data_IF_415839717156
#
_entry.id   IF_415839717156
#
_cell.length_a   1.000
_cell.length_b   1.000
_cell.length_c   1.000
_cell.angle_alpha   90.00
_cell.angle_beta   90.00
_cell.angle_gamma   90.00
#
_symmetry.space_group_name_H-M   'P 1'
#
loop_
_entity.id
_entity.type
_entity.pdbx_description
1 polymer ?
#
# COMPACT_ATOMS: atom_id res chain seq x y z
N UNK A 1 -1.53 -2.76 31.60
CA UNK A 1 -1.24 -2.10 30.13
C UNK A 1 -2.68 -2.63 29.19
N UNK A 2 -3.28 -1.00 29.31
CA UNK A 2 -4.16 -1.04 28.51
C UNK A 2 -4.43 -1.22 27.14
N UNK A 3 -4.88 -2.50 26.38
CA UNK A 3 -4.95 -2.30 24.98
C UNK A 3 -5.50 -1.19 24.46
N UNK A 4 -4.71 -0.26 23.63
CA UNK A 4 -4.94 0.87 22.63
C UNK A 4 -6.45 0.11 21.51
N UNK A 5 -7.88 0.32 23.01
CA UNK A 5 -9.02 -0.39 21.91
C UNK A 5 -9.46 0.19 20.61
N UNK A 6 -9.03 0.00 19.45
CA UNK A 6 -9.81 0.13 18.16
C UNK A 6 -11.67 0.37 18.63
N UNK A 7 -11.96 -0.25 19.39
CA UNK A 7 -13.36 -0.08 19.91
C UNK A 7 -13.76 1.12 19.90
N UNK A 8 -12.97 2.15 21.28
CA UNK A 8 -13.12 3.26 21.25
C UNK A 8 -13.27 4.62 19.58
N UNK A 9 -12.04 4.41 19.44
CA UNK A 9 -12.20 4.83 17.90
C UNK A 9 -13.25 4.48 16.68
N UNK A 10 -13.54 3.19 17.27
CA UNK A 10 -15.02 2.77 15.83
C UNK A 10 -16.04 3.53 16.61
N UNK A 11 -16.37 3.57 17.77
CA UNK A 11 -17.57 3.85 18.83
C UNK A 11 -17.66 5.78 18.31
N UNK A 12 -16.50 6.30 18.69
CA UNK A 12 -16.39 8.05 18.16
C UNK A 12 -16.42 8.22 16.65
N UNK A 13 -16.25 7.52 15.89
CA UNK A 13 -16.03 7.54 14.61
C UNK A 13 -17.25 7.33 13.63
N UNK A 14 -18.10 6.14 14.10
CA UNK A 14 -19.02 5.54 13.60
C UNK A 14 -20.35 6.54 13.33
N UNK A 15 -20.24 7.59 14.30
CA UNK A 15 -21.60 8.92 14.32
C UNK A 15 -21.27 9.40 12.93
N UNK A 16 -20.41 9.75 12.26
CA UNK A 16 -19.80 10.35 11.23
C UNK A 16 -19.66 9.93 9.94
N UNK A 17 -19.37 8.04 10.08
CA UNK A 17 -19.85 7.85 8.78
C UNK A 17 -19.09 6.26 9.09
N UNK A 18 -18.88 5.65 7.71
CA UNK A 18 -18.33 3.87 7.55
C UNK A 18 -17.06 4.20 8.33
N UNK A 19 -17.01 2.95 9.55
CA UNK A 19 -15.33 3.28 10.01
C UNK A 19 -15.13 1.45 10.31
N UNK A 20 -14.60 0.93 8.65
CA UNK A 20 -14.01 -0.08 8.46
C UNK A 20 -12.48 -0.20 9.29
N UNK A 21 -12.44 -1.26 9.86
CA UNK A 21 -11.05 -1.91 10.22
C UNK A 21 -10.25 -3.21 9.32
N UNK A 22 -9.41 -2.81 9.53
CA UNK A 22 -8.16 -3.51 8.34
C UNK A 22 -6.75 -4.01 9.21
N UNK A 23 -6.53 -5.34 8.73
CA UNK A 23 -5.03 -5.40 9.33
C UNK A 23 -4.14 -4.80 8.54
N UNK A 24 -3.26 -4.79 10.07
CA UNK A 24 -1.65 -3.61 9.52
C UNK A 24 -0.93 -4.16 8.77
N UNK A 25 -0.89 -5.83 8.55
CA UNK A 25 0.41 -6.22 8.45
C UNK A 25 0.98 -5.38 7.09
N UNK A 26 2.38 -5.72 7.35
CA UNK A 26 3.24 -5.18 6.02
C UNK A 26 2.82 -3.48 5.82
N UNK A 27 1.78 -3.06 6.70
CA UNK A 27 1.69 -1.77 5.72
C UNK A 27 2.72 -0.37 5.98
N UNK A 28 3.68 -0.72 7.17
CA UNK A 28 4.66 0.46 7.02
C UNK A 28 5.98 -0.21 6.45
N UNK A 29 5.34 -1.62 5.88
CA UNK A 29 7.07 -2.02 5.25
C UNK A 29 6.85 -2.58 3.73
N UNK A 30 5.64 -2.18 3.28
CA UNK A 30 5.91 -2.13 1.62
C UNK A 30 5.58 -0.69 0.83
N UNK A 31 5.96 -0.73 -0.39
CA UNK A 31 5.52 0.34 -0.91
C UNK A 31 4.10 0.13 -1.71
N UNK A 32 3.53 1.59 -1.67
CA UNK A 32 1.68 1.09 -1.81
C UNK A 32 2.10 1.64 -3.64
N UNK A 33 3.35 2.42 -4.65
CA UNK A 33 3.08 1.98 -5.75
C UNK A 33 4.13 0.96 -6.65
N UNK A 34 4.27 0.14 -5.90
CA UNK A 34 5.02 -0.93 -6.39
C UNK A 34 4.96 -2.38 -5.68
N UNK A 35 4.63 -2.23 -4.24
CA UNK A 35 4.52 -3.47 -3.55
C UNK A 35 5.73 -4.12 -2.94
N UNK A 36 7.08 -3.32 -3.30
CA UNK A 36 8.40 -4.02 -3.10
C UNK A 36 8.53 -3.52 -1.44
N UNK A 37 9.68 -4.62 -1.10
CA UNK A 37 9.68 -3.47 0.12
C UNK A 37 10.76 -2.57 0.42
N UNK A 38 10.03 -1.90 1.48
CA UNK A 38 11.13 -0.69 1.91
C UNK A 38 12.10 -1.11 2.72
N UNK A 39 13.11 0.32 2.77
CA UNK A 39 14.13 0.22 3.60
C UNK A 39 13.82 1.75 4.51
N UNK A 40 14.69 1.72 5.67
CA UNK A 40 14.85 2.66 6.45
C UNK A 40 15.29 4.09 5.95
N UNK A 41 15.14 4.91 5.66
CA UNK A 41 15.59 6.10 5.00
C UNK A 41 16.65 6.09 5.56
N UNK A 42 18.35 6.87 5.47
CA UNK A 42 19.36 6.83 5.90
C UNK A 42 19.70 7.87 5.63
N UNK A 43 19.79 9.18 6.67
CA UNK A 43 20.76 10.53 6.90
C UNK A 43 21.96 10.50 7.04
N UNK A 44 22.72 11.66 6.78
CA UNK A 44 23.98 12.14 7.04
C UNK A 44 23.77 12.96 8.30
N UNK A 45 24.20 12.63 9.40
CA UNK A 45 24.29 13.57 10.89
C UNK A 45 25.57 13.88 11.07
N UNK A 46 26.11 15.11 11.53
CA UNK A 46 26.96 15.46 12.31
C UNK A 46 26.55 14.98 13.72
N UNK A 47 27.34 14.01 14.49
CA UNK A 47 27.39 13.67 15.98
C UNK A 47 28.49 13.70 16.00
N UNK A 48 29.21 14.37 17.37
CA UNK A 48 30.12 15.00 17.94
C UNK A 48 31.25 15.26 16.66
N UNK A 49 31.23 16.00 16.43
CA UNK A 49 31.77 16.56 15.43
C UNK A 49 32.29 15.39 14.27
N UNK A 50 31.45 14.45 13.99
CA UNK A 50 32.22 13.40 12.90
C UNK A 50 30.61 13.18 12.14
N UNK A 51 30.95 12.83 11.17
CA UNK A 51 29.66 12.85 10.12
C UNK A 51 29.20 11.14 10.21
N UNK A 52 28.38 10.74 10.43
CA UNK A 52 27.74 9.67 10.65
C UNK A 52 26.75 9.26 9.80
N UNK A 53 26.66 8.14 8.73
CA UNK A 53 24.85 7.99 8.70
C UNK A 53 24.24 6.97 9.43
N UNK A 54 23.06 7.55 9.60
CA UNK A 54 22.15 7.46 10.74
C UNK A 54 21.03 6.59 10.34
N UNK A 55 20.32 5.42 10.39
CA UNK A 55 18.84 5.48 10.24
C UNK A 55 17.69 6.19 10.86
N UNK A 56 16.89 6.76 9.60
CA UNK A 56 15.56 7.30 10.45
C UNK A 56 14.58 6.46 10.56
N UNK A 57 14.14 6.13 11.65
CA UNK A 57 12.80 5.53 11.76
C UNK A 57 11.66 6.00 11.42
N UNK A 58 11.81 7.19 11.13
CA UNK A 58 10.42 8.14 11.32
C UNK A 58 10.48 7.92 8.94
N UNK A 59 11.29 7.69 8.39
CA UNK A 59 11.26 7.85 7.04
C UNK A 59 11.62 6.53 6.71
N UNK A 60 11.06 5.91 5.00
CA UNK A 60 10.91 5.24 4.72
C UNK A 60 11.39 5.37 3.39
N UNK A 61 11.92 4.41 2.31
CA UNK A 61 12.61 4.32 0.81
C UNK A 61 12.61 3.21 0.57
N UNK A 62 11.72 3.34 -0.66
CA UNK A 62 11.54 2.62 -2.01
C UNK A 62 12.86 2.50 -2.93
N UNK A 63 13.84 1.45 -3.24
CA UNK A 63 14.47 1.27 -3.88
C UNK A 63 14.52 0.39 -4.88
N UNK A 64 13.51 0.09 -5.37
CA UNK A 64 13.17 -0.72 -6.29
C UNK A 64 13.22 0.06 -7.66
N UNK A 65 13.98 -0.28 -8.77
CA UNK A 65 14.66 0.46 -9.52
C UNK A 65 13.35 0.70 -11.02
N UNK A 66 12.09 -0.25 -10.72
CA UNK A 66 11.27 0.06 -11.49
C UNK A 66 9.79 0.76 -10.45
N UNK A 67 10.05 1.39 -9.42
CA UNK A 67 8.74 1.99 -8.84
C UNK A 67 8.63 3.13 -9.98
N UNK A 68 7.40 3.26 -9.85
CA UNK A 68 6.42 4.57 -10.54
C UNK A 68 7.02 5.86 -9.42
N UNK A 69 7.13 5.56 -8.27
CA UNK A 69 7.87 6.89 -7.94
C UNK A 69 8.97 6.94 -7.78
N UNK A 70 9.74 6.48 -8.31
CA UNK A 70 11.52 6.94 -8.54
C UNK A 70 11.49 8.08 -10.07
N UNK A 71 10.53 7.93 -11.04
CA UNK A 71 10.06 8.72 -12.24
C UNK A 71 9.96 9.99 -11.72
N UNK A 72 9.12 10.04 -10.51
CA UNK A 72 8.65 11.06 -10.40
C UNK A 72 9.18 11.57 -8.60
N UNK A 73 10.86 11.81 -8.92
CA UNK A 73 11.45 11.60 -7.51
C UNK A 73 10.77 11.29 -5.69
N UNK A 74 9.46 10.49 -5.88
CA UNK A 74 8.97 10.53 -4.39
C UNK A 74 9.11 9.01 -3.86
N UNK A 75 10.37 8.52 -3.65
CA UNK A 75 10.88 7.23 -3.55
C UNK A 75 10.90 7.08 -1.86
N UNK A 76 11.39 8.34 -1.17
CA UNK A 76 11.06 8.62 0.37
C UNK A 76 10.02 9.17 0.86
N UNK A 77 9.56 8.56 1.75
CA UNK A 77 8.19 9.12 2.38
C UNK A 77 8.67 9.32 4.30
N UNK A 78 7.53 9.63 5.02
CA UNK A 78 6.92 9.34 6.52
C UNK A 78 6.42 7.96 6.38
N UNK A 79 7.34 7.29 7.14
CA UNK A 79 6.73 5.70 7.10
C UNK A 79 5.02 6.12 7.94
N UNK A 80 4.58 6.63 8.80
CA UNK A 80 2.81 6.74 9.21
C UNK A 80 2.32 7.04 8.03
N UNK A 81 2.77 8.06 6.83
CA UNK A 81 2.31 8.64 5.97
C UNK A 81 2.02 6.84 4.91
N UNK A 82 3.22 6.62 4.64
CA UNK A 82 3.40 4.80 3.93
C UNK A 82 2.32 4.00 4.66
N UNK A 83 2.69 3.88 5.77
CA UNK A 83 1.47 2.67 7.06
C UNK A 83 0.29 3.33 6.45
N UNK A 84 -0.60 4.59 6.58
CA UNK A 84 -1.98 4.72 6.22
C UNK A 84 -2.07 4.96 4.45
N UNK A 85 -1.23 5.01 3.87
CA UNK A 85 -1.88 4.84 2.17
C UNK A 85 -2.00 3.17 2.57
N UNK A 86 -1.38 2.71 3.25
CA UNK A 86 -1.68 1.00 2.91
C UNK A 86 -2.11 0.23 3.31
N UNK A 87 -2.44 0.76 4.80
CA UNK A 87 -4.34 0.80 5.44
C UNK A 87 -5.32 0.90 4.52
N UNK A 88 -5.21 2.30 3.27
CA UNK A 88 -6.39 2.67 3.01
C UNK A 88 -6.41 1.25 1.68
N UNK A 89 -5.17 1.30 1.07
CA UNK A 89 -5.21 0.47 -0.12
C UNK A 89 -5.77 -1.33 0.07
N UNK A 90 -4.97 -1.64 1.72
CA UNK A 90 -5.86 -2.89 1.96
C UNK A 90 -7.08 -3.01 2.11
N UNK A 91 -7.56 -2.08 2.82
CA UNK A 91 -9.08 -1.78 3.10
C UNK A 91 -10.32 -1.56 1.67
N UNK A 92 -9.83 -0.62 0.93
CA UNK A 92 -10.22 -0.72 -0.46
C UNK A 92 -10.17 -2.06 -1.03
N UNK A 93 -9.31 -2.70 -1.16
CA UNK A 93 -8.61 -4.01 -2.11
C UNK A 93 -9.68 -5.34 -0.64
N UNK A 94 -10.63 -5.46 -0.09
CA UNK A 94 -11.24 -6.10 0.87
C UNK A 94 -13.13 -5.63 0.17
N UNK A 95 -13.15 -4.50 0.03
CA UNK A 95 -14.45 -3.70 -0.49
C UNK A 95 -14.57 -4.03 -1.87
N UNK A 96 -13.71 -4.07 -2.55
CA UNK A 96 -13.23 -3.83 -4.21
C UNK A 96 -13.12 -5.13 -4.60
N UNK A 97 -12.82 -6.58 -3.93
CA UNK A 97 -12.69 -7.54 -4.36
C UNK A 97 -13.61 -8.41 -4.31
N UNK A 98 -13.67 -9.24 -5.18
CA UNK A 98 -15.03 -10.38 -5.05
C UNK A 98 -14.66 -11.12 -4.11
N UNK A 99 -13.68 -11.94 -3.98
CA UNK A 99 -13.10 -12.49 -2.68
C UNK A 99 -13.25 -11.99 -1.17
N UNK A 100 -13.40 -10.73 -0.67
CA UNK A 100 -13.81 -9.64 -0.06
C UNK A 100 -11.67 -10.38 0.74
N UNK A 101 -10.87 -10.33 0.30
CA UNK A 101 -9.82 -10.33 0.43
C UNK A 101 -8.76 -9.30 0.14
N UNK A 102 -7.36 -8.96 0.76
CA UNK A 102 -6.51 -7.82 1.09
C UNK A 102 -6.11 -7.89 -0.62
N UNK A 103 -5.03 -7.28 -1.22
CA UNK A 103 -4.16 -7.12 -1.94
C UNK A 103 -2.85 -8.28 -1.64
N UNK A 104 -2.45 -9.24 -2.22
CA UNK A 104 -1.96 -10.32 -1.96
C UNK A 104 -0.49 -9.41 -1.21
N UNK A 105 0.16 -8.59 -0.73
CA UNK A 105 1.23 -7.92 -0.10
C UNK A 105 0.92 -8.22 1.25
N UNK A 106 -0.72 -7.88 1.72
CA UNK A 106 -1.06 -7.66 2.58
C UNK A 106 -1.69 -8.63 3.17
N UNK A 107 -1.88 -9.97 2.69
CA UNK A 107 -2.25 -11.15 3.11
C UNK A 107 -1.01 -11.48 4.22
N UNK A 108 -1.93 -12.09 5.30
CA UNK A 108 -0.65 -12.97 6.05
C UNK A 108 -0.39 -14.56 5.71
N UNK A 109 -1.47 -14.86 4.89
CA UNK A 109 -0.98 -16.41 4.80
C UNK A 109 -1.06 -16.74 3.29
N UNK A 110 0.48 -16.18 2.77
CA UNK A 110 0.29 -16.75 1.16
C UNK A 110 0.60 -17.85 0.89
N UNK A 111 0.02 -19.26 1.11
CA UNK A 111 0.33 -20.08 0.79
C UNK A 111 0.49 -20.84 -0.26
N UNK A 112 0.34 -19.64 -1.52
CA UNK A 112 0.58 -20.06 -2.88
C UNK A 112 0.95 -18.79 -3.09
N UNK A 113 2.26 -18.58 -3.42
CA UNK A 113 2.47 -16.83 -3.79
C UNK A 113 2.51 -17.00 -5.69
N UNK A 114 2.02 -18.07 -6.36
CA UNK A 114 1.74 -18.06 -7.83
C UNK A 114 0.28 -17.31 -8.16
N UNK A 115 -0.81 -16.91 -7.54
CA UNK A 115 -1.92 -16.60 -8.12
C UNK A 115 -2.05 -14.78 -8.22
N UNK A 116 -1.27 -14.13 -8.25
CA UNK A 116 -1.21 -12.58 -8.85
C UNK A 116 -0.33 -11.94 -9.67
N UNK A 117 -0.50 -11.72 -10.62
CA UNK A 117 0.49 -11.13 -11.51
C UNK A 117 -0.61 -10.00 -11.62
N UNK A 118 -0.75 -9.03 -10.48
CA UNK A 118 -1.16 -7.61 -10.88
C UNK A 118 -0.67 -6.74 -11.79
N UNK A 119 0.17 -7.23 -12.41
CA UNK A 119 0.90 -6.48 -13.34
C UNK A 119 -0.10 -6.47 -14.85
N UNK A 120 -0.54 -8.15 -14.94
CA UNK A 120 -1.74 -8.28 -15.98
C UNK A 120 -3.33 -7.40 -15.89
N UNK A 121 -3.71 -7.55 -14.80
CA UNK A 121 -4.98 -6.80 -14.00
C UNK A 121 -5.10 -5.48 -13.73
N UNK A 122 -3.25 -4.95 -13.48
CA UNK A 122 -3.28 -3.18 -13.17
C UNK A 122 -3.49 -2.60 -14.87
N UNK A 123 -3.17 -3.84 -16.16
CA UNK A 123 -2.71 -2.91 -17.31
C UNK A 123 -4.41 -3.21 -17.72
N UNK A 124 -4.86 -4.06 -17.60
CA UNK A 124 -6.41 -4.06 -17.97
C UNK A 124 -7.66 -3.34 -17.62
N UNK A 125 -7.10 -2.30 -16.60
CA UNK A 125 -8.20 -1.60 -16.05
C UNK A 125 -7.32 -0.39 -16.44
N UNK A 126 -6.39 -0.22 -16.64
CA UNK A 126 -5.57 1.04 -17.31
C UNK A 126 -5.31 1.31 -18.60
N UNK A 127 -6.14 0.49 -19.44
CA UNK A 127 -6.29 1.08 -20.82
C UNK A 127 -7.72 1.06 -21.34
N UNK A 128 -8.05 2.51 -21.04
CA UNK A 128 -9.91 2.88 -21.69
C UNK A 128 -9.62 2.73 -23.17
N UNK A 129 -10.26 1.67 -23.77
CA UNK A 129 -9.76 1.87 -25.16
C UNK A 129 -9.64 0.72 -25.95
N UNK A 130 -10.39 -0.18 -26.16
CA UNK A 130 -11.02 -1.05 -27.42
C UNK A 130 -12.20 -1.89 -26.81
N UNK A 131 -13.06 -1.32 -26.81
CA UNK A 131 -14.32 -1.88 -26.98
C UNK A 131 -14.68 -2.44 -28.29
N UNK A 132 -14.72 -3.06 -29.39
CA UNK A 132 -15.07 -3.74 -30.29
C UNK A 132 -16.48 -3.24 -30.41
N UNK A 133 -16.96 -2.25 -31.32
CA UNK A 133 -18.66 -1.72 -31.77
C UNK A 133 -18.06 -2.99 -33.46
N UNK A 134 -19.01 -3.94 -32.79
CA UNK A 134 -20.05 -4.63 -33.89
C UNK A 134 -20.91 -5.68 -33.52
N UNK A 135 -21.98 -5.65 -32.94
CA UNK A 135 -22.50 -7.16 -33.33
C UNK A 135 -24.29 -6.47 -32.78
N UNK A 136 -24.81 -5.51 -33.12
CA UNK A 136 -26.57 -5.85 -33.48
C UNK A 136 -27.10 -6.44 -34.36
N UNK A 137 -26.87 -7.42 -34.51
CA UNK A 137 -28.27 -8.55 -35.39
C UNK A 137 -29.59 -7.52 -35.18
N UNK A 138 -30.19 -7.22 -35.80
CA UNK A 138 -31.25 -7.05 -36.40
C UNK A 138 -32.14 -8.43 -36.69
N UNK A 139 -33.07 -8.70 -36.09
CA UNK A 139 -34.31 -9.39 -36.42
C UNK A 139 -35.49 -9.04 -35.70
#
# INVERSE_FOLDING_TARGET
>A
YAKRGMKKIRAQHRNYGNVAIVNEFNTSKICPYCFSKLILHHARRNINGKERTVRLHGAVECVHPRCPARKLNYTTRGRDTNASANIALSGASIVLAADRQPLPPFRRNSSNQTRYNLVKELSLVATPGLVPHDFIRDE
#
